data_IF_803884357873
#
_entry.id   IF_803884357873
#
_cell.length_a   1.000
_cell.length_b   1.000
_cell.length_c   1.000
_cell.angle_alpha   90.00
_cell.angle_beta   90.00
_cell.angle_gamma   90.00
#
_symmetry.space_group_name_H-M   'P 1'
#
loop_
_entity.id
_entity.type
_entity.pdbx_description
1 polymer ?
#
# COMPACT_ATOMS: atom_id res chain seq x y z
N UNK A 1 6.47 -12.43 6.83
CA UNK A 1 7.75 -11.65 6.38
C UNK A 1 8.32 -10.97 7.35
N UNK A 2 9.72 -10.55 7.11
CA UNK A 2 10.27 -10.09 8.15
C UNK A 2 10.37 -8.36 8.23
N UNK A 3 10.59 -7.25 8.80
CA UNK A 3 10.59 -5.96 9.15
C UNK A 3 11.90 -5.20 8.36
N UNK A 4 11.52 -4.62 7.57
CA UNK A 4 12.34 -4.18 6.64
C UNK A 4 12.66 -2.57 7.15
N UNK A 5 11.84 -1.81 7.69
CA UNK A 5 11.98 -0.61 8.31
C UNK A 5 10.95 -0.52 9.43
N UNK A 6 11.61 0.11 9.97
CA UNK A 6 10.64 -0.08 11.73
C UNK A 6 11.18 1.71 12.11
N UNK A 7 9.86 2.42 12.54
CA UNK A 7 10.37 3.59 13.12
C UNK A 7 9.35 3.60 14.26
N UNK A 8 10.37 4.10 15.63
CA UNK A 8 9.96 4.30 16.82
C UNK A 8 10.09 5.30 17.25
N UNK A 9 8.76 5.84 18.09
CA UNK A 9 8.59 6.99 18.75
C UNK A 9 9.18 8.63 18.42
N UNK A 10 9.31 7.99 16.56
CA UNK A 10 9.86 9.41 15.97
C UNK A 10 9.05 10.55 16.00
N UNK A 11 9.94 11.77 16.12
CA UNK A 11 9.13 13.36 16.23
C UNK A 11 10.24 14.11 15.32
N UNK A 12 9.82 15.00 14.75
CA UNK A 12 10.63 15.96 14.21
C UNK A 12 9.73 17.42 14.25
N UNK A 13 11.07 18.38 14.86
CA UNK A 13 10.88 19.79 15.02
C UNK A 13 11.41 20.41 14.66
N UNK A 14 11.04 21.25 14.06
CA UNK A 14 11.74 22.57 13.39
C UNK A 14 11.55 23.43 14.06
N UNK A 15 12.74 24.63 14.50
CA UNK A 15 12.58 26.08 15.21
C UNK A 15 13.72 25.99 16.01
N UNK A 16 13.80 27.16 16.77
CA UNK A 16 15.11 27.52 17.71
C UNK A 16 14.95 26.69 19.00
N UNK A 17 13.85 26.52 19.92
CA UNK A 17 14.24 26.20 20.87
C UNK A 17 13.81 24.62 21.18
N UNK A 18 14.69 23.77 20.51
CA UNK A 18 14.02 22.03 20.06
C UNK A 18 14.12 21.33 21.47
N UNK A 19 15.13 21.74 22.61
CA UNK A 19 15.29 21.30 23.97
C UNK A 19 14.12 21.01 24.51
N UNK A 20 13.71 22.27 24.74
CA UNK A 20 12.12 22.72 25.49
C UNK A 20 11.17 22.23 24.77
N UNK A 21 11.22 21.83 23.45
CA UNK A 21 10.07 21.21 22.52
C UNK A 21 9.97 19.97 22.99
N UNK A 22 10.85 19.58 23.26
CA UNK A 22 11.04 17.95 23.09
C UNK A 22 10.93 17.51 24.71
N UNK A 23 10.70 18.58 25.84
CA UNK A 23 10.17 18.31 27.16
C UNK A 23 9.02 18.59 26.83
N UNK A 24 8.82 19.16 26.39
CA UNK A 24 6.81 19.35 26.14
C UNK A 24 6.36 18.52 25.07
N UNK A 25 7.07 17.84 24.73
CA UNK A 25 6.59 16.07 23.71
C UNK A 25 6.40 15.43 24.58
N UNK A 26 6.90 15.10 25.73
CA UNK A 26 7.41 14.06 26.57
C UNK A 26 6.19 14.11 27.93
N UNK A 27 5.53 15.68 27.85
CA UNK A 27 4.68 15.49 28.76
C UNK A 27 3.33 15.66 28.35
N UNK A 28 3.42 15.89 27.19
CA UNK A 28 1.68 15.38 26.72
C UNK A 28 1.18 16.89 26.46
N UNK A 29 2.16 17.69 25.82
CA UNK A 29 1.55 19.42 25.80
C UNK A 29 1.14 19.31 23.64
N UNK A 30 0.04 20.32 24.03
CA UNK A 30 -0.40 20.06 22.32
C UNK A 30 0.70 21.06 21.52
N UNK A 31 -0.06 20.90 20.33
CA UNK A 31 1.37 22.02 19.55
C UNK A 31 1.37 23.15 19.13
N UNK A 32 -0.13 23.52 19.73
CA UNK A 32 -0.10 25.21 19.80
C UNK A 32 0.63 25.74 21.25
N UNK A 33 0.45 25.01 21.97
CA UNK A 33 1.29 25.67 23.72
C UNK A 33 2.40 25.65 23.02
N UNK A 34 3.01 24.62 22.19
CA UNK A 34 4.55 24.07 21.97
C UNK A 34 5.28 25.03 21.28
N UNK A 35 4.41 25.25 20.04
CA UNK A 35 4.89 26.83 19.05
C UNK A 35 4.62 27.77 19.89
N UNK A 36 3.56 28.61 20.62
CA UNK A 36 3.47 29.71 21.29
C UNK A 36 4.71 29.06 22.22
N UNK A 37 5.43 28.70 22.97
CA UNK A 37 6.69 29.02 24.20
C UNK A 37 8.08 28.78 23.59
N UNK A 38 8.25 28.04 22.49
CA UNK A 38 9.37 27.48 21.93
C UNK A 38 9.61 28.00 20.46
N UNK A 39 9.00 28.60 19.98
CA UNK A 39 8.93 28.98 18.44
C UNK A 39 8.70 27.62 17.16
N UNK A 40 8.96 26.23 18.11
CA UNK A 40 8.82 25.41 17.40
C UNK A 40 7.50 24.77 16.91
N UNK A 41 8.03 24.40 15.34
CA UNK A 41 6.83 23.86 14.46
C UNK A 41 6.97 21.86 14.97
N UNK A 42 6.19 21.40 15.19
CA UNK A 42 5.78 19.68 14.58
C UNK A 42 6.01 19.26 13.98
N UNK A 43 6.39 18.92 13.13
CA UNK A 43 6.07 18.19 12.01
C UNK A 43 5.66 16.49 12.02
N UNK A 44 6.13 16.44 12.52
CA UNK A 44 6.01 14.67 12.94
C UNK A 44 5.83 14.50 14.50
N UNK A 45 4.96 14.07 15.00
CA UNK A 45 5.05 13.53 16.97
C UNK A 45 4.77 12.42 16.62
N UNK A 46 5.64 11.68 17.49
CA UNK A 46 5.56 10.43 17.95
C UNK A 46 5.33 9.15 16.85
N UNK A 47 5.74 9.31 15.55
CA UNK A 47 5.39 8.33 15.12
C UNK A 47 5.78 6.98 15.05
N UNK A 48 5.04 5.88 15.28
CA UNK A 48 5.22 4.44 14.75
C UNK A 48 4.83 3.76 13.79
N UNK A 49 5.87 3.15 13.19
CA UNK A 49 5.43 2.62 11.71
C UNK A 49 6.62 1.08 11.40
N UNK A 50 5.95 -0.05 10.76
CA UNK A 50 6.36 -1.30 10.95
C UNK A 50 6.34 -1.25 9.67
N UNK A 51 7.17 -1.57 8.61
CA UNK A 51 7.10 -1.59 7.36
C UNK A 51 7.71 -2.93 6.68
N UNK A 52 7.17 -4.09 6.34
CA UNK A 52 8.05 -5.15 6.19
C UNK A 52 8.70 -5.43 4.66
N UNK A 53 9.14 -6.63 4.82
CA UNK A 53 10.26 -6.49 3.52
C UNK A 53 9.32 -7.00 2.02
N UNK A 54 9.63 -6.71 1.15
CA UNK A 54 9.05 -6.52 0.06
C UNK A 54 7.69 -5.93 0.03
N UNK A 55 7.23 -5.14 1.04
CA UNK A 55 5.82 -4.68 0.90
C UNK A 55 5.61 -3.27 -0.47
N UNK A 56 5.01 -3.06 -0.31
CA UNK A 56 4.53 -1.25 -0.72
C UNK A 56 3.37 -0.81 0.29
N UNK A 57 4.35 -0.22 1.01
CA UNK A 57 3.86 0.77 2.08
C UNK A 57 3.64 2.34 1.80
N UNK A 58 2.56 2.52 1.74
CA UNK A 58 1.42 4.06 1.15
C UNK A 58 1.54 4.87 2.36
N UNK A 59 2.01 5.93 2.59
CA UNK A 59 2.16 7.15 3.40
C UNK A 59 1.11 8.12 2.68
N UNK A 60 -0.08 8.56 3.59
CA UNK A 60 -1.16 8.98 2.51
C UNK A 60 -1.27 10.05 4.09
N UNK A 61 -2.12 11.28 3.36
CA UNK A 61 -2.90 12.36 4.24
C UNK A 61 -2.91 13.82 3.44
N UNK A 62 -3.51 15.11 4.06
CA UNK A 62 -3.37 16.17 3.41
C UNK A 62 -2.22 16.96 3.08
N UNK A 63 -2.27 18.05 2.66
CA UNK A 63 -0.93 18.62 2.70
C UNK A 63 -1.03 19.10 3.82
N UNK A 64 0.60 19.16 4.29
CA UNK A 64 1.23 19.70 5.47
C UNK A 64 0.83 18.53 6.99
N UNK A 65 0.50 17.35 6.49
CA UNK A 65 0.48 16.88 7.37
C UNK A 65 1.74 15.75 7.93
N UNK A 66 2.77 16.37 7.49
CA UNK A 66 4.10 15.76 7.72
C UNK A 66 4.50 14.24 7.06
N UNK A 67 3.57 14.43 6.09
CA UNK A 67 4.64 12.98 5.39
C UNK A 67 5.39 13.05 4.51
N UNK A 68 5.46 13.42 3.74
CA UNK A 68 7.35 14.14 2.97
C UNK A 68 8.30 14.23 4.07
N UNK A 69 8.34 15.08 5.25
CA UNK A 69 9.16 15.03 6.03
C UNK A 69 9.36 13.69 7.08
N UNK A 70 8.01 12.91 7.34
CA UNK A 70 8.38 11.52 8.09
C UNK A 70 9.53 10.60 6.42
N UNK A 71 9.21 10.41 5.60
CA UNK A 71 9.70 9.97 4.37
C UNK A 71 11.03 9.98 4.38
N UNK A 72 11.79 11.34 4.07
CA UNK A 72 13.06 12.55 3.75
C UNK A 72 13.61 12.02 6.01
N UNK A 73 13.08 11.49 6.78
CA UNK A 73 13.93 10.97 8.20
C UNK A 73 14.12 9.36 7.87
N UNK A 74 13.44 8.38 6.77
CA UNK A 74 13.89 7.07 6.92
C UNK A 74 15.22 7.29 6.03
N UNK A 75 15.49 8.09 5.16
CA UNK A 75 16.94 7.98 4.40
C UNK A 75 17.67 9.38 5.21
N UNK A 76 17.06 10.09 6.66
CA UNK A 76 18.07 11.01 6.80
C UNK A 76 18.40 12.18 6.46
N UNK A 77 17.37 12.50 5.12
CA UNK A 77 17.64 14.11 4.64
C UNK A 77 17.29 14.93 5.75
N UNK A 78 16.28 14.60 6.39
CA UNK A 78 16.16 14.97 7.42
C UNK A 78 15.95 14.48 8.92
N UNK A 79 17.38 15.36 9.70
CA UNK A 79 17.61 14.54 10.94
C UNK A 79 16.00 14.72 11.92
N UNK A 80 15.91 12.99 12.60
CA UNK A 80 15.21 12.94 13.78
C UNK A 80 15.39 13.77 14.71
N UNK A 81 14.27 14.57 15.10
CA UNK A 81 14.73 14.77 16.63
C UNK A 81 14.35 14.36 17.96
N UNK A 82 13.39 13.69 17.37
CA UNK A 82 13.48 11.80 18.87
C UNK A 82 13.07 10.65 18.24
N UNK A 83 13.35 9.93 18.55
CA UNK A 83 12.97 8.61 17.95
C UNK A 83 14.01 7.53 17.16
N UNK A 84 13.62 6.81 16.67
CA UNK A 84 14.72 6.09 16.34
C UNK A 84 14.26 5.32 14.59
N UNK A 85 15.21 4.95 13.96
CA UNK A 85 14.98 4.23 12.21
C UNK A 85 15.71 3.47 11.95
N UNK A 86 14.98 2.01 12.11
CA UNK A 86 15.85 0.59 12.04
C UNK A 86 15.98 0.38 10.59
N UNK A 87 16.90 0.35 10.02
CA UNK A 87 16.92 -0.51 8.75
C UNK A 87 17.27 -1.80 8.85
N UNK A 88 16.70 -3.19 8.34
CA UNK A 88 17.27 -4.55 8.35
C UNK A 88 17.76 -5.14 9.69
N UNK A 89 17.22 -4.55 11.08
CA UNK A 89 17.95 -4.74 12.35
C UNK A 89 18.77 -3.51 12.79
N UNK A 90 19.28 -3.30 12.18
CA UNK A 90 20.22 -1.66 12.67
C UNK A 90 19.70 -0.47 12.37
N UNK A 91 20.10 0.26 13.62
CA UNK A 91 19.73 1.64 14.03
C UNK A 91 20.38 2.48 13.38
N UNK A 92 20.16 3.12 12.55
CA UNK A 92 20.48 4.37 11.59
C UNK A 92 20.76 5.20 11.93
N UNK A 93 19.77 5.58 12.76
CA UNK A 93 19.57 6.88 13.34
C UNK A 93 20.73 7.37 14.11
N UNK A 94 22.16 6.68 14.79
CA UNK A 94 23.26 7.22 15.04
C UNK A 94 24.18 6.87 14.25
N UNK A 95 24.06 6.88 12.96
CA UNK A 95 24.97 6.03 12.40
C UNK A 95 26.00 7.43 11.84
N UNK A 96 27.57 7.42 11.63
CA UNK A 96 27.83 8.12 11.34
C UNK A 96 27.64 8.47 9.60
N UNK A 97 28.15 9.92 9.33
CA UNK A 97 27.70 10.07 8.14
C UNK A 97 28.20 9.07 6.51
N UNK A 98 29.22 8.95 7.14
CA UNK A 98 29.85 7.88 6.18
C UNK A 98 29.56 6.44 5.79
N UNK A 99 29.15 5.87 7.38
CA UNK A 99 27.89 4.95 7.22
C UNK A 99 26.98 5.23 6.20
N UNK A 100 26.04 6.70 7.05
CA UNK A 100 24.65 6.62 6.22
C UNK A 100 24.67 6.85 4.97
N UNK A 101 26.07 7.60 4.14
CA UNK A 101 26.32 7.53 3.16
C UNK A 101 26.46 6.27 2.11
N UNK A 102 26.91 5.35 2.65
CA UNK A 102 27.17 4.08 2.51
C UNK A 102 25.33 3.20 2.21
N UNK A 103 24.28 3.46 2.64
CA UNK A 103 22.99 3.10 2.91
C UNK A 103 22.46 3.87 2.25
N UNK A 104 22.42 4.99 1.56
CA UNK A 104 21.96 6.32 0.69
C UNK A 104 22.41 5.60 -0.80
N UNK A 105 24.00 4.83 -0.53
CA UNK A 105 24.69 4.46 -1.99
C UNK A 105 23.87 2.81 -2.54
N UNK A 106 23.72 2.53 -1.47
CA UNK A 106 23.71 0.95 -2.16
C UNK A 106 22.12 0.25 -1.22
N UNK A 107 21.47 0.55 -0.31
CA UNK A 107 20.40 -0.14 0.07
C UNK A 107 19.32 1.15 -0.24
N UNK A 108 19.04 2.16 -0.01
CA UNK A 108 17.96 3.07 -0.36
C UNK A 108 18.10 4.16 -1.43
N UNK A 109 16.85 4.62 -2.14
CA UNK A 109 17.05 5.07 -3.15
C UNK A 109 15.95 6.20 -3.35
N UNK A 110 15.97 7.40 -3.46
CA UNK A 110 14.36 8.24 -3.65
C UNK A 110 14.44 9.00 -5.03
N UNK A 111 12.83 8.76 -4.94
CA UNK A 111 12.33 9.77 -6.17
C UNK A 111 11.75 11.21 -5.62
N UNK A 112 11.69 11.60 -6.30
CA UNK A 112 11.13 13.30 -5.86
C UNK A 112 10.09 13.77 -6.50
N UNK A 113 9.20 14.42 -6.12
CA UNK A 113 8.06 14.96 -7.02
C UNK A 113 8.56 15.48 -8.43
N UNK A 114 9.97 16.23 -7.93
CA UNK A 114 10.29 17.23 -9.69
C UNK A 114 11.35 16.74 -9.88
N UNK A 115 11.55 15.48 -9.88
CA UNK A 115 12.37 13.94 -10.49
C UNK A 115 13.54 14.23 -10.25
N UNK A 116 14.11 15.65 -9.85
CA UNK A 116 15.80 16.48 -9.55
C UNK A 116 16.83 15.82 -10.70
N UNK A 117 15.99 15.95 -12.05
CA UNK A 117 17.04 15.26 -12.82
C UNK A 117 18.38 16.23 -13.36
N UNK A 118 18.99 16.11 -14.37
CA UNK A 118 20.01 16.52 -14.70
C UNK A 118 20.00 17.20 -15.88
N UNK A 119 19.36 19.12 -16.19
CA UNK A 119 18.71 18.99 -17.56
C UNK A 119 19.56 18.92 -18.94
N UNK A 120 21.11 18.88 -18.34
CA UNK A 120 22.28 19.24 -19.19
C UNK A 120 22.78 17.70 -19.88
N UNK A 121 21.97 16.71 -19.27
CA UNK A 121 22.62 15.43 -19.03
C UNK A 121 21.81 14.56 -20.30
N UNK A 122 21.92 13.30 -20.87
CA UNK A 122 20.88 12.56 -21.49
C UNK A 122 20.53 11.39 -20.22
N UNK A 123 19.61 10.70 -21.06
CA UNK A 123 19.14 9.58 -20.25
C UNK A 123 20.18 8.64 -19.77
N UNK A 124 21.04 8.34 -20.45
CA UNK A 124 21.91 7.41 -20.31
C UNK A 124 22.44 7.92 -18.77
N UNK A 125 23.04 8.95 -19.64
CA UNK A 125 24.50 10.16 -17.76
C UNK A 125 23.07 10.29 -16.90
N UNK A 126 22.15 10.56 -17.15
CA UNK A 126 21.44 10.95 -15.89
C UNK A 126 21.33 9.53 -14.84
N UNK A 127 20.69 8.57 -15.45
CA UNK A 127 20.50 7.22 -14.76
C UNK A 127 21.62 6.93 -14.19
N UNK A 128 22.92 6.83 -15.09
CA UNK A 128 24.41 6.47 -14.38
C UNK A 128 25.04 7.28 -13.63
N UNK A 129 24.71 8.47 -12.79
CA UNK A 129 24.95 9.16 -12.35
C UNK A 129 25.36 8.87 -11.01
N UNK A 130 24.01 7.91 -10.24
CA UNK A 130 24.63 7.80 -8.96
C UNK A 130 25.71 6.76 -9.14
N UNK A 131 25.58 5.86 -9.90
CA UNK A 131 27.07 4.95 -10.11
C UNK A 131 28.01 5.81 -10.17
N UNK A 132 28.21 6.46 -10.99
CA UNK A 132 29.47 7.85 -11.39
C UNK A 132 30.14 8.00 -9.82
N UNK A 133 29.00 9.00 -9.51
CA UNK A 133 29.31 9.26 -7.90
C UNK A 133 30.05 8.45 -7.12
N UNK A 134 29.73 6.61 -7.12
CA UNK A 134 30.51 5.80 -6.26
C UNK A 134 31.83 5.44 -6.98
N UNK A 135 32.14 6.16 -8.12
CA UNK A 135 33.41 5.67 -8.69
C UNK A 135 33.36 4.28 -9.41
N UNK A 136 31.99 4.17 -9.63
CA UNK A 136 32.21 2.74 -10.39
C UNK A 136 32.57 2.72 -12.40
N UNK A 137 33.09 1.93 -12.72
CA UNK A 137 34.39 2.36 -14.13
C UNK A 137 33.00 2.79 -15.42
N UNK A 138 33.15 3.13 -16.83
CA UNK A 138 31.94 3.80 -17.44
C UNK A 138 31.61 2.54 -18.01
N UNK A 139 32.04 1.33 -18.29
CA UNK A 139 31.16 0.70 -18.93
C UNK A 139 30.52 -0.36 -18.26
N UNK A 140 30.82 -0.25 -16.96
CA UNK A 140 29.77 -1.34 -15.83
C UNK A 140 28.42 -0.35 -15.60
N UNK A 141 29.36 1.33 -15.10
CA UNK A 141 28.01 1.83 -14.92
C UNK A 141 26.76 1.84 -15.87
N UNK A 142 27.33 2.04 -17.41
CA UNK A 142 26.89 2.33 -18.22
C UNK A 142 25.61 0.91 -18.96
N UNK A 143 26.36 -0.37 -18.43
CA UNK A 143 25.64 -1.64 -18.96
C UNK A 143 24.69 -1.62 -17.50
N UNK A 144 24.37 -1.07 -16.40
CA UNK A 144 23.39 -1.07 -15.03
C UNK A 144 22.62 -0.10 -15.84
N UNK A 145 22.61 1.00 -16.14
CA UNK A 145 21.71 2.20 -16.61
C UNK A 145 20.93 1.72 -17.80
N UNK A 146 21.17 1.13 -18.56
CA UNK A 146 20.93 0.37 -19.97
C UNK A 146 19.52 -1.26 -19.48
N UNK A 147 20.59 -1.60 -18.55
CA UNK A 147 19.11 -2.85 -17.87
C UNK A 147 18.49 -1.97 -17.17
N UNK A 148 18.49 -0.66 -16.49
CA UNK A 148 17.22 0.21 -15.65
C UNK A 148 16.53 0.49 -17.35
N UNK A 149 17.12 1.23 -17.98
CA UNK A 149 17.05 2.00 -18.94
C UNK A 149 15.49 0.76 -20.09
N UNK A 150 16.03 -0.36 -20.31
CA UNK A 150 15.15 -1.84 -20.54
C UNK A 150 14.02 -1.74 -19.38
N UNK A 151 14.31 -1.88 -18.21
CA UNK A 151 12.63 -2.02 -17.28
C UNK A 151 12.16 -1.04 -17.57
N UNK A 152 12.15 -0.01 -17.57
CA UNK A 152 11.34 1.75 -17.72
C UNK A 152 10.66 1.57 -18.79
N UNK A 153 11.16 0.81 -19.93
CA UNK A 153 10.69 0.86 -21.16
C UNK A 153 10.77 2.29 -22.11
N UNK A 154 12.61 2.79 -21.77
CA UNK A 154 13.17 4.04 -22.26
C UNK A 154 13.99 3.56 -23.36
N UNK A 155 14.28 2.27 -24.03
CA UNK A 155 14.93 1.49 -25.07
C UNK A 155 14.74 2.88 -26.43
N UNK A 156 16.11 2.84 -26.82
CA UNK A 156 16.03 3.73 -28.14
C UNK A 156 15.94 5.55 -27.39
N UNK A 157 16.20 5.98 -26.45
CA UNK A 157 15.76 7.06 -25.87
C UNK A 157 17.26 7.53 -25.24
N UNK A 158 18.44 6.72 -24.83
CA UNK A 158 19.43 6.45 -24.82
C UNK A 158 20.43 8.10 -24.70
N UNK A 159 20.56 8.57 -25.44
CA UNK A 159 20.87 9.93 -25.95
C UNK A 159 20.56 10.92 -25.93
N UNK A 160 18.93 11.17 -25.59
CA UNK A 160 18.10 12.20 -25.87
C UNK A 160 18.50 12.95 -24.39
N UNK A 161 18.62 14.28 -24.55
CA UNK A 161 18.74 15.65 -23.33
C UNK A 161 16.96 15.17 -22.61
N UNK A 162 16.96 15.12 -20.77
CA UNK A 162 16.00 14.99 -20.22
C UNK A 162 15.01 16.11 -20.52
N UNK A 163 15.35 17.27 -20.72
CA UNK A 163 14.58 18.22 -20.63
C UNK A 163 13.81 18.37 -22.34
N UNK A 164 13.83 17.36 -23.28
CA UNK A 164 13.18 17.38 -24.38
C UNK A 164 12.18 15.91 -24.24
N UNK A 165 12.22 15.65 -23.19
CA UNK A 165 10.85 14.32 -22.41
C UNK A 165 9.92 14.79 -22.34
N UNK A 166 8.99 14.14 -22.41
CA UNK A 166 7.37 14.33 -22.01
C UNK A 166 8.18 14.06 -20.23
N UNK A 167 6.98 14.83 -19.16
CA UNK A 167 6.72 14.62 -18.45
C UNK A 167 6.97 12.97 -17.70
N UNK A 168 6.09 12.40 -18.30
CA UNK A 168 5.88 10.48 -18.03
C UNK A 168 7.35 10.12 -18.11
N UNK A 169 7.99 10.40 -19.17
CA UNK A 169 9.17 9.90 -19.64
C UNK A 169 10.27 10.74 -18.69
N UNK A 170 10.30 11.69 -18.59
CA UNK A 170 11.18 12.15 -17.28
C UNK A 170 10.96 11.74 -15.77
N UNK A 171 9.75 10.89 -15.50
CA UNK A 171 9.05 10.10 -14.82
C UNK A 171 10.20 8.84 -14.38
N UNK A 172 9.94 8.33 -15.67
CA UNK A 172 10.43 7.24 -16.23
C UNK A 172 12.13 7.26 -16.03
N UNK A 173 12.89 8.49 -16.42
CA UNK A 173 14.10 8.34 -16.05
C UNK A 173 14.73 8.82 -14.40
N UNK A 174 13.90 9.32 -13.42
CA UNK A 174 13.61 9.63 -12.38
C UNK A 174 14.11 8.28 -11.40
N UNK A 175 12.78 7.28 -12.02
CA UNK A 175 12.86 5.36 -11.41
C UNK A 175 13.64 4.66 -12.17
N UNK A 176 14.01 4.79 -13.31
CA UNK A 176 15.51 4.47 -13.60
C UNK A 176 16.40 4.12 -12.91
N UNK A 177 16.75 5.97 -13.24
CA UNK A 177 18.22 6.07 -12.04
C UNK A 177 17.92 5.90 -10.58
N UNK A 178 17.20 5.92 -9.61
CA UNK A 178 16.87 5.12 -8.64
C UNK A 178 17.02 3.59 -8.51
N UNK A 179 16.79 2.97 -9.67
CA UNK A 179 16.93 1.55 -9.76
C UNK A 179 18.27 1.05 -10.38
N UNK A 180 18.74 2.01 -10.61
CA UNK A 180 20.11 1.25 -11.21
C UNK A 180 20.97 1.32 -10.32
N UNK A 181 21.06 1.82 -9.20
CA UNK A 181 21.73 1.46 -7.53
C UNK A 181 21.46 -0.10 -7.29
N UNK A 182 20.22 -1.00 -7.77
CA UNK A 182 19.80 -1.69 -7.03
C UNK A 182 19.22 -1.85 -5.68
N UNK A 183 18.64 -0.62 -5.47
CA UNK A 183 18.48 -0.71 -3.89
C UNK A 183 17.25 -1.68 -3.75
N UNK A 184 17.41 -2.10 -2.10
CA UNK A 184 16.48 -2.76 -1.24
C UNK A 184 15.69 -1.81 -0.60
N UNK A 185 15.25 -0.75 -0.83
CA UNK A 185 14.27 0.32 -0.76
C UNK A 185 13.98 1.35 -0.72
N UNK A 186 13.04 1.25 -1.63
CA UNK A 186 12.76 2.72 -2.60
C UNK A 186 11.39 3.94 -2.12
N UNK A 187 11.81 4.96 -1.95
CA UNK A 187 11.31 5.86 -1.07
C UNK A 187 10.68 7.00 -2.39
N UNK A 188 9.27 6.67 -2.90
CA UNK A 188 8.91 7.75 -3.11
C UNK A 188 7.99 8.90 -3.10
N UNK A 189 8.21 9.97 -2.88
CA UNK A 189 8.05 11.52 -2.24
C UNK A 189 6.95 12.17 -3.11
N UNK A 190 5.46 11.93 -3.52
CA UNK A 190 4.58 12.20 -4.38
C UNK A 190 4.95 12.06 -6.05
N UNK A 191 5.25 11.22 -6.14
CA UNK A 191 6.50 10.89 -7.50
C UNK A 191 5.10 10.65 -8.79
N UNK A 192 4.17 10.76 -8.65
CA UNK A 192 3.65 10.90 -9.70
C UNK A 192 2.09 12.12 -9.90
N UNK A 193 1.97 13.14 -8.48
CA UNK A 193 1.41 14.19 -8.58
C UNK A 193 1.53 14.93 -9.60
N UNK A 194 2.41 15.06 -10.37
CA UNK A 194 2.54 16.32 -11.24
C UNK A 194 2.46 15.88 -12.96
N UNK A 195 1.61 14.22 -12.83
CA UNK A 195 1.43 13.73 -13.87
C UNK A 195 -0.19 13.98 -14.42
N UNK A 196 -0.42 13.89 -15.76
CA UNK A 196 -1.57 13.90 -16.08
C UNK A 196 -2.75 12.58 -15.78
N UNK A 197 -3.62 12.54 -15.54
CA UNK A 197 -4.50 11.62 -15.36
C UNK A 197 -3.86 9.98 -15.99
N UNK A 198 -4.15 10.30 -17.31
CA UNK A 198 -3.66 8.80 -17.84
C UNK A 198 -2.72 8.58 -18.06
N UNK A 199 -1.36 9.67 -17.95
CA UNK A 199 0.24 9.02 -17.91
C UNK A 199 -0.03 8.37 -16.29
N UNK A 200 -0.68 9.42 -15.60
CA UNK A 200 -0.41 9.01 -13.53
C UNK A 200 -1.10 7.51 -14.14
N UNK A 201 -2.25 6.74 -14.32
CA UNK A 201 -2.76 5.91 -14.40
C UNK A 201 -1.85 4.64 -14.98
N UNK A 202 -1.25 4.56 -15.91
CA UNK A 202 -0.31 3.62 -16.52
C UNK A 202 1.11 3.87 -15.95
N UNK A 203 1.70 5.19 -15.28
CA UNK A 203 3.06 4.55 -14.11
C UNK A 203 2.59 3.78 -13.24
N UNK A 204 1.42 4.25 -12.63
CA UNK A 204 0.64 3.23 -11.22
C UNK A 204 1.14 1.99 -11.45
N UNK A 205 -0.08 1.23 -13.32
CA UNK A 205 0.15 -0.04 -13.21
C UNK A 205 2.03 -0.91 -13.74
N UNK A 206 2.70 0.28 -14.40
CA UNK A 206 4.11 -0.23 -14.57
C UNK A 206 4.57 -0.65 -13.28
N UNK A 207 4.18 0.30 -12.12
CA UNK A 207 4.76 0.12 -11.01
C UNK A 207 5.04 -1.04 -10.01
N UNK A 208 3.27 -1.18 -10.69
CA UNK A 208 2.83 -2.34 -9.56
C UNK A 208 3.42 -3.69 -10.47
N UNK A 209 3.42 -3.48 -11.69
CA UNK A 209 4.12 -4.95 -12.59
C UNK A 209 5.74 -5.02 -12.50
N UNK A 210 6.53 -3.95 -11.69
CA UNK A 210 7.99 -3.44 -11.48
C UNK A 210 8.10 -4.55 -10.05
N UNK A 211 7.13 -4.22 -9.10
CA UNK A 211 6.97 -4.50 -7.97
C UNK A 211 7.04 -5.96 -8.17
N UNK A 212 5.71 -6.25 -8.63
CA UNK A 212 5.70 -7.79 -8.73
C UNK A 212 7.23 -8.59 -9.22
N UNK A 213 7.66 -8.27 -10.11
CA UNK A 213 8.42 -8.82 -11.03
C UNK A 213 10.11 -8.76 -9.52
N UNK A 214 10.36 -7.30 -9.05
CA UNK A 214 11.47 -7.02 -8.32
C UNK A 214 11.26 -7.85 -6.83
N UNK A 215 9.89 -7.52 -6.48
CA UNK A 215 9.66 -7.67 -5.03
C UNK A 215 10.49 -6.68 -3.74
N UNK A 216 10.64 -5.26 -4.30
CA UNK A 216 11.42 -4.13 -3.60
C UNK A 216 10.48 -4.03 -2.21
N UNK A 217 11.22 -3.66 -1.61
CA UNK A 217 9.75 -2.51 -0.56
C UNK A 217 10.27 -0.88 -0.70
N UNK A 218 9.01 -0.52 -1.14
CA UNK A 218 8.33 0.40 -1.61
C UNK A 218 7.92 1.59 -0.43
N UNK A 219 8.20 2.79 -0.41
CA UNK A 219 7.47 3.49 0.87
C UNK A 219 7.04 4.44 -0.46
N UNK A 220 5.94 4.37 -0.43
CA UNK A 220 5.42 5.79 -1.34
C UNK A 220 4.13 6.46 -0.79
N UNK A 221 4.33 8.01 -1.49
CA UNK A 221 3.51 9.09 -0.29
C UNK A 221 2.73 9.45 -1.03
N UNK A 222 1.33 9.80 -0.92
CA UNK A 222 0.46 10.35 -1.93
C UNK A 222 -0.20 10.74 -0.94
N UNK A 223 -1.72 12.72 -1.23
CA UNK A 223 -2.47 12.81 -1.19
C UNK A 223 -4.36 12.43 -1.49
N UNK A 224 -3.50 11.15 -2.61
CA UNK A 224 -4.48 10.57 -2.92
C UNK A 224 -4.86 8.98 -3.09
N UNK A 225 -6.39 9.08 -2.09
CA UNK A 225 -7.16 7.77 -1.66
C UNK A 225 -7.09 6.40 -2.83
N UNK A 226 -7.81 6.77 -3.80
CA UNK A 226 -7.48 6.00 -4.94
C UNK A 226 -6.07 5.18 -5.56
N UNK A 227 -4.98 6.49 -5.44
CA UNK A 227 -3.80 5.77 -5.77
C UNK A 227 -3.20 5.04 -4.37
N UNK A 228 -3.68 5.48 -3.35
CA UNK A 228 -3.15 4.32 -2.06
C UNK A 228 -3.82 3.07 -1.98
N UNK A 229 -5.29 3.01 -2.51
CA UNK A 229 -6.22 1.90 -2.36
C UNK A 229 -5.52 0.49 -3.55
N UNK A 230 -5.11 1.81 -4.54
CA UNK A 230 -4.65 0.93 -6.00
C UNK A 230 -3.10 -0.40 -5.96
N UNK A 231 -2.38 1.16 -4.45
CA UNK A 231 -1.10 0.54 -4.62
C UNK A 231 -0.67 -0.22 -3.54
N UNK A 232 -1.18 0.13 -2.23
CA UNK A 232 -0.58 -0.53 -1.28
C UNK A 232 -0.82 -1.05 -1.09
N UNK A 233 -0.18 -2.42 -0.30
CA UNK A 233 -0.43 -3.34 0.64
C UNK A 233 -0.93 -3.36 2.00
N UNK A 234 -0.40 -1.97 2.27
CA UNK A 234 -1.03 -1.62 3.86
C UNK A 234 -0.34 0.07 3.82
N UNK A 235 -2.02 1.27 3.86
CA UNK A 235 -1.48 2.50 4.42
C UNK A 235 -1.70 2.78 5.50
N UNK A 236 -0.43 4.23 5.52
CA UNK A 236 -0.97 4.70 7.22
C UNK A 236 -1.63 5.72 6.61
N UNK A 237 -2.18 6.51 7.29
CA UNK A 237 -3.23 7.48 7.33
C UNK A 237 -2.25 8.73 8.10
N UNK A 238 -2.00 10.03 7.86
CA UNK A 238 -1.38 10.53 8.29
C UNK A 238 -2.48 12.00 8.52
N UNK A 239 -2.40 12.52 10.13
CA UNK A 239 -3.70 13.83 9.86
C UNK A 239 -2.48 14.68 11.05
N UNK A 240 -2.03 15.97 11.06
CA UNK A 240 -1.07 17.31 11.47
C UNK A 240 -0.18 16.51 12.29
N UNK A 241 0.59 15.49 11.41
CA UNK A 241 2.09 14.98 12.15
C UNK A 241 2.13 14.05 12.74
N UNK A 242 0.78 13.12 12.87
CA UNK A 242 0.11 12.05 13.52
C UNK A 242 -0.17 10.75 12.92
N UNK A 243 0.29 9.77 12.76
CA UNK A 243 -0.05 8.15 12.31
C UNK A 243 -1.58 8.29 13.02
N UNK A 244 -2.49 8.24 12.58
CA UNK A 244 -3.65 8.07 12.88
C UNK A 244 -4.42 6.78 12.35
N UNK A 245 -3.84 5.88 11.32
CA UNK A 245 -4.21 4.68 11.34
C UNK A 245 -3.48 3.84 10.15
N UNK A 246 -3.33 2.51 10.41
CA UNK A 246 -2.24 1.48 9.28
C UNK A 246 -3.49 0.03 9.25
N UNK A 247 -3.38 0.29 8.25
CA UNK A 247 -4.17 -0.71 7.60
C UNK A 247 -4.19 -1.39 6.26
N UNK A 248 -5.08 -2.42 5.97
CA UNK A 248 -5.06 -2.70 4.45
C UNK A 248 -5.72 -1.99 3.93
N UNK A 249 -6.34 -0.98 2.65
CA UNK A 249 -7.30 -0.95 1.90
C UNK A 249 -8.10 -0.86 2.54
N UNK A 250 -8.56 -2.23 2.44
CA UNK A 250 -9.82 -2.95 2.99
C UNK A 250 -10.44 -2.38 4.97
N UNK A 251 -9.30 -2.67 5.31
CA UNK A 251 -9.59 -2.46 6.86
C UNK A 251 -9.98 -0.99 6.97
N UNK A 252 -8.87 -0.34 6.06
CA UNK A 252 -8.83 1.50 6.44
C UNK A 252 -10.45 1.80 5.84
N UNK A 253 -11.00 1.11 4.65
CA UNK A 253 -12.39 1.35 4.12
C UNK A 253 -13.69 0.48 4.88
N UNK A 254 -13.75 0.07 5.98
CA UNK A 254 -14.21 -1.43 6.80
C UNK A 254 -14.76 -0.69 8.08
N UNK A 255 -13.35 -0.22 8.40
CA UNK A 255 -13.34 0.03 10.06
C UNK A 255 -12.15 1.21 10.32
N UNK A 256 -12.96 2.10 10.07
CA UNK A 256 -12.24 3.34 10.25
C UNK A 256 -11.89 3.68 11.77
N UNK A 257 -10.44 4.19 11.58
CA UNK A 257 -10.44 4.70 13.10
C UNK A 257 -10.97 5.51 13.67
N UNK A 258 -11.37 6.60 13.07
CA UNK A 258 -11.79 7.97 13.20
C UNK A 258 -13.15 8.70 12.66
N UNK A 259 -13.62 9.90 13.00
CA UNK A 259 -14.50 10.89 12.14
C UNK A 259 -13.40 11.32 10.59
N UNK A 260 -12.52 11.53 10.60
CA UNK A 260 -11.89 11.51 9.82
C UNK A 260 -11.11 10.71 8.90
N UNK A 261 -10.74 9.83 9.19
CA UNK A 261 -10.70 8.65 8.42
C UNK A 261 -11.93 8.25 7.46
N UNK A 262 -13.05 8.43 8.38
CA UNK A 262 -14.46 7.96 7.77
C UNK A 262 -14.75 8.88 6.64
N UNK A 263 -14.56 10.46 6.95
CA UNK A 263 -14.92 11.59 5.83
C UNK A 263 -13.84 11.78 4.74
N UNK A 264 -12.38 11.22 4.75
CA UNK A 264 -11.89 10.62 3.77
C UNK A 264 -12.10 9.48 2.76
N UNK A 265 -12.42 8.24 3.22
CA UNK A 265 -13.19 7.20 2.72
C UNK A 265 -14.67 7.44 1.82
N UNK A 266 -15.29 8.41 2.25
CA UNK A 266 -16.70 8.59 1.86
C UNK A 266 -16.72 8.86 0.77
N UNK A 267 -15.92 8.87 -0.41
CA UNK A 267 -15.75 8.95 -1.75
C UNK A 267 -15.36 7.97 -2.76
N UNK A 268 -14.85 6.91 -1.67
CA UNK A 268 -14.16 5.77 -2.41
C UNK A 268 -15.42 4.64 -2.68
N UNK A 269 -15.37 3.82 -3.94
CA UNK A 269 -16.17 2.71 -4.09
C UNK A 269 -15.83 1.79 -3.53
N UNK A 270 -16.29 1.40 -2.50
CA UNK A 270 -15.95 0.25 -1.43
C UNK A 270 -16.36 -1.00 -2.66
N UNK A 271 -16.60 -1.03 -3.56
CA UNK A 271 -17.50 -2.28 -4.38
C UNK A 271 -15.73 -2.75 -4.99
N UNK A 272 -14.63 -1.77 -5.13
CA UNK A 272 -13.14 -2.22 -5.69
C UNK A 272 -12.77 -2.84 -4.52
N UNK A 273 -12.69 -2.87 -3.59
CA UNK A 273 -11.66 -3.03 -2.30
C UNK A 273 -12.52 -4.33 -1.59
N UNK A 274 -13.71 -4.11 -0.94
CA UNK A 274 -13.92 -5.62 -0.47
C UNK A 274 -14.22 -6.77 -1.35
N UNK A 275 -13.62 -7.27 -0.70
CA UNK A 275 -13.83 -9.36 -0.82
C UNK A 275 -14.49 -9.73 -0.94
N UNK A 276 -15.08 -10.81 -1.55
CA UNK A 276 -15.42 -12.19 -1.39
C UNK A 276 -15.31 -12.66 0.22
N UNK A 277 -14.42 -13.00 0.70
CA UNK A 277 -13.90 -13.15 2.13
C UNK A 277 -14.21 -12.79 2.80
N UNK A 278 -14.53 -10.99 2.78
CA UNK A 278 -15.15 -10.20 3.94
C UNK A 278 -16.23 -10.17 4.49
N UNK A 279 -17.02 -10.74 3.37
CA UNK A 279 -18.68 -10.04 3.35
C UNK A 279 -19.04 -11.88 3.32
N UNK A 280 -18.06 -12.83 3.30
CA UNK A 280 -18.81 -13.99 3.21
C UNK A 280 -19.45 -14.76 4.38
N UNK A 281 -20.21 -15.49 4.48
CA UNK A 281 -20.64 -16.65 6.01
C UNK A 281 -19.56 -17.35 6.61
N UNK A 282 -19.02 -17.40 7.10
CA UNK A 282 -17.79 -18.50 7.80
C UNK A 282 -18.15 -19.48 8.11
N UNK A 283 -19.65 -19.40 8.67
CA UNK A 283 -20.62 -20.69 9.14
C UNK A 283 -21.68 -20.27 8.40
N UNK A 284 -22.05 -20.99 7.18
CA UNK A 284 -22.93 -20.76 6.62
C UNK A 284 -23.89 -22.43 6.78
N UNK A 285 -25.16 -22.10 6.94
CA UNK A 285 -26.27 -23.14 7.17
C UNK A 285 -26.02 -23.86 6.31
N UNK A 286 -25.91 -25.29 6.08
CA UNK A 286 -25.88 -26.26 5.13
C UNK A 286 -27.29 -27.74 5.22
N UNK A 287 -27.34 -27.75 4.42
CA UNK A 287 -28.20 -28.94 4.33
C UNK A 287 -27.13 -30.33 4.05
N UNK A 288 -27.17 -31.15 4.96
CA UNK A 288 -26.64 -32.40 4.81
C UNK A 288 -27.34 -33.46 4.09
N UNK A 289 -26.88 -33.75 2.66
CA UNK A 289 -27.76 -34.52 1.82
C UNK A 289 -28.14 -35.72 2.43
N UNK A 290 -27.62 -36.57 3.35
CA UNK A 290 -28.05 -38.15 3.84
C UNK A 290 -28.48 -38.24 4.97
N UNK A 291 -28.51 -36.64 5.68
CA UNK A 291 -29.04 -36.26 7.31
C UNK A 291 -30.32 -35.40 7.40
N UNK A 292 -30.85 -34.39 6.83
CA UNK A 292 -31.63 -33.25 6.53
C UNK A 292 -32.76 -33.70 5.21
N UNK A 293 -34.03 -34.41 6.01
CA UNK A 293 -35.25 -33.98 5.30
C UNK A 293 -36.30 -32.96 4.58
N UNK A 294 -36.99 -33.21 4.12
CA UNK A 294 -37.77 -31.90 3.61
C UNK A 294 -37.98 -30.66 4.86
N UNK A 295 -38.63 -31.32 6.08
CA UNK A 295 -39.02 -30.51 7.41
C UNK A 295 -37.74 -30.16 7.76
N UNK A 296 -36.85 -30.66 8.50
CA UNK A 296 -35.75 -30.14 8.57
C UNK A 296 -35.18 -29.25 8.18
N UNK A 297 -35.09 -29.19 6.37
CA UNK A 297 -34.73 -27.98 5.55
C UNK A 297 -35.70 -26.52 5.71
N UNK A 298 -37.11 -26.99 5.64
CA UNK A 298 -38.16 -26.08 5.60
C UNK A 298 -37.57 -25.33 7.07
N UNK A 299 -37.76 -25.76 7.99
CA UNK A 299 -37.27 -25.00 9.55
C UNK A 299 -35.74 -23.98 9.63
N UNK A 300 -35.08 -25.08 9.18
CA UNK A 300 -33.40 -24.11 9.09
C UNK A 300 -33.88 -22.98 8.29
N UNK A 301 -34.45 -23.18 6.99
CA UNK A 301 -34.98 -21.65 6.28
C UNK A 301 -35.47 -20.84 6.54
N UNK A 302 -36.49 -21.05 7.65
CA UNK A 302 -37.79 -19.98 7.87
C UNK A 302 -37.07 -19.45 9.35
N UNK A 303 -36.28 -20.28 10.38
CA UNK A 303 -35.56 -19.48 11.44
C UNK A 303 -34.27 -18.51 11.02
N UNK A 304 -33.51 -18.56 9.62
CA UNK A 304 -32.97 -17.82 9.53
C UNK A 304 -33.75 -17.03 8.40
N UNK A 305 -34.78 -16.85 8.02
CA UNK A 305 -35.52 -16.14 6.50
C UNK A 305 -34.72 -16.20 5.45
N UNK A 306 -33.82 -17.64 4.98
CA UNK A 306 -33.62 -17.98 3.78
C UNK A 306 -34.21 -18.61 2.66
N UNK A 307 -33.95 -18.23 1.77
CA UNK A 307 -35.04 -19.16 0.58
C UNK A 307 -34.14 -20.04 -0.11
N UNK A 308 -33.01 -20.17 0.34
CA UNK A 308 -31.36 -21.12 -0.34
C UNK A 308 -30.75 -21.56 0.34
N UNK A 309 -30.42 -22.76 0.54
CA UNK A 309 -29.39 -23.27 1.05
C UNK A 309 -28.63 -24.10 0.65
N UNK A 310 -26.90 -24.29 0.74
CA UNK A 310 -25.97 -24.93 0.20
C UNK A 310 -26.17 -25.95 1.04
N UNK A 311 -26.21 -27.33 -0.03
CA UNK A 311 -25.99 -28.86 0.41
C UNK A 311 -24.77 -29.62 -0.07
N UNK A 312 -24.26 -30.24 1.07
CA UNK A 312 -23.10 -30.61 1.83
C UNK A 312 -23.19 -32.08 1.31
N UNK A 313 -22.21 -33.20 1.20
CA UNK A 313 -21.97 -34.54 0.82
C UNK A 313 -21.48 -34.92 2.42
N UNK A 314 -21.29 -36.06 2.55
CA UNK A 314 -20.41 -36.68 4.14
C UNK A 314 -19.57 -36.33 3.97
N UNK A 315 -18.19 -35.69 2.93
CA UNK A 315 -17.15 -35.72 3.31
C UNK A 315 -16.91 -33.84 3.19
N UNK A 316 -18.09 -33.50 3.94
CA UNK A 316 -18.41 -31.66 3.71
C UNK A 316 -18.24 -31.09 2.38
N UNK A 317 -18.04 -31.82 1.13
CA UNK A 317 -17.96 -30.96 0.12
C UNK A 317 -19.17 -30.52 -0.42
N UNK A 318 -19.04 -29.31 -0.79
CA UNK A 318 -20.55 -28.95 -2.08
C UNK A 318 -21.19 -29.62 -3.18
N UNK A 319 -22.18 -29.47 -3.15
CA UNK A 319 -22.87 -30.76 -3.69
C UNK A 319 -23.93 -29.64 -4.55
N UNK A 320 -24.04 -28.51 -4.56
CA UNK A 320 -25.24 -27.27 -4.90
C UNK A 320 -25.96 -27.03 -4.05
N UNK A 321 -26.80 -26.11 -4.73
CA UNK A 321 -27.95 -25.33 -3.58
C UNK A 321 -29.34 -25.75 -4.05
N UNK A 322 -30.13 -25.64 -2.49
CA UNK A 322 -31.48 -25.93 -2.39
C UNK A 322 -32.35 -24.96 -2.21
N UNK A 323 -33.31 -24.53 -3.55
CA UNK A 323 -34.38 -23.98 -2.95
C UNK A 323 -35.50 -23.95 -2.06
N UNK A 324 -36.21 -22.90 -1.10
CA UNK A 324 -37.22 -23.40 -0.29
C UNK A 324 -38.59 -23.48 -1.34
N UNK A 325 -38.57 -23.19 -2.66
CA UNK A 325 -39.94 -23.73 -3.62
C UNK A 325 -39.89 -25.02 -3.69
N UNK A 326 -38.55 -25.76 -4.03
CA UNK A 326 -38.51 -27.15 -4.53
C UNK A 326 -38.40 -28.13 -3.47
N UNK A 327 -38.25 -27.84 -1.76
CA UNK A 327 -38.16 -28.40 -1.32
C UNK A 327 -39.79 -28.60 -0.28
N UNK A 328 -40.11 -27.35 -0.72
CA UNK A 328 -41.96 -27.17 -0.39
C UNK A 328 -42.96 -28.09 -1.48
N UNK A 329 -42.31 -28.40 -2.67
CA UNK A 329 -43.19 -29.27 -3.51
C UNK A 329 -42.71 -30.50 -2.87
N UNK A 330 -41.17 -30.69 -2.72
CA UNK A 330 -40.94 -32.15 -2.44
C UNK A 330 -41.64 -32.87 -1.07
N UNK A 331 -41.67 -32.14 -0.42
CA UNK A 331 -42.68 -32.55 0.68
C UNK A 331 -43.84 -32.97 0.70
N UNK A 332 -44.65 -31.96 -0.63
CA UNK A 332 -46.36 -32.38 -1.23
C UNK A 332 -46.23 -33.54 -1.92
N UNK A 333 -45.15 -33.97 -2.19
CA UNK A 333 -44.70 -35.30 -2.81
C UNK A 333 -44.59 -36.46 -1.68
N UNK A 334 -44.71 -36.14 -1.03
CA UNK A 334 -43.92 -37.23 0.25
C UNK A 334 -42.75 -37.93 -0.10
N UNK A 335 -41.99 -37.29 -0.67
CA UNK A 335 -40.25 -37.71 -1.21
C UNK A 335 -39.38 -37.59 0.48
N UNK A 336 -38.89 -38.17 0.72
CA UNK A 336 -38.06 -37.61 1.84
C UNK A 336 -36.40 -37.98 0.92
N UNK A 337 -36.18 -38.35 -0.05
CA UNK A 337 -34.63 -37.86 -1.10
C UNK A 337 -34.65 -36.69 -1.81
N UNK A 338 -33.87 -35.72 -1.21
CA UNK A 338 -33.50 -34.31 -2.13
C UNK A 338 -32.84 -34.44 -2.70
N UNK A 339 -31.86 -35.27 -3.60
CA UNK A 339 -30.63 -35.18 -4.29
C UNK A 339 -31.31 -35.25 -5.64
N UNK A 340 -32.56 -34.82 -5.70
CA UNK A 340 -33.18 -34.60 -7.56
C UNK A 340 -33.37 -33.31 -7.46
N UNK A 341 -33.45 -31.96 -6.29
CA UNK A 341 -34.04 -30.82 -6.52
C UNK A 341 -32.13 -30.38 -5.56
N UNK A 342 -31.45 -30.63 -5.81
CA UNK A 342 -30.25 -30.09 -5.77
C UNK A 342 -29.91 -30.24 -6.57
N UNK A 343 -29.67 -28.16 -7.12
CA UNK A 343 -29.13 -27.54 -8.52
C UNK A 343 -27.07 -27.54 -8.36
N UNK A 344 -26.49 -28.19 -9.63
CA UNK A 344 -25.55 -28.06 -9.27
C UNK A 344 -24.71 -27.01 -9.69
N UNK A 345 -25.38 -26.49 -10.64
CA UNK A 345 -24.48 -25.23 -11.27
C UNK A 345 -25.30 -23.77 -10.43
N UNK A 346 -24.39 -23.66 -9.78
CA UNK A 346 -24.56 -22.33 -8.84
C UNK A 346 -23.21 -21.59 -9.19
N UNK A 347 -24.28 -20.12 -9.46
CA UNK A 347 -23.07 -18.85 -9.42
C UNK A 347 -21.98 -19.06 -8.21
N UNK A 348 -20.51 -19.09 -8.92
CA UNK A 348 -19.61 -18.95 -7.40
C UNK A 348 -18.15 -18.27 -7.79
N UNK A 349 -18.13 -17.70 -6.47
CA UNK A 349 -17.40 -16.67 -6.84
C UNK A 349 -15.63 -17.06 -6.17
N UNK A 350 -14.31 -16.62 -6.73
CA UNK A 350 -13.30 -16.80 -5.96
C UNK A 350 -13.55 -16.04 -4.66
N UNK A 351 -12.67 -16.31 -3.36
CA UNK A 351 -12.40 -15.46 -2.05
C UNK A 351 -11.90 -14.14 -2.17
N UNK A 352 -11.24 -14.24 -3.04
CA UNK A 352 -10.32 -13.04 -3.07
C UNK A 352 -11.20 -11.62 -4.45
N UNK A 353 -12.21 -12.30 -5.14
CA UNK A 353 -13.13 -11.74 -6.16
C UNK A 353 -13.48 -10.00 -5.18
N UNK A 354 -13.28 -9.25 -6.13
CA UNK A 354 -13.92 -8.01 -5.50
C UNK A 354 -15.76 -7.93 -5.45
N UNK A 355 -16.23 -6.93 -4.80
CA UNK A 355 -17.76 -7.09 -4.66
C UNK A 355 -18.02 -6.55 -6.10
N UNK A 356 -17.21 -5.65 -6.59
CA UNK A 356 -17.07 -5.03 -8.24
C UNK A 356 -17.68 -5.95 -9.36
N UNK A 357 -16.24 -6.84 -9.04
CA UNK A 357 -16.55 -7.89 -9.83
C UNK A 357 -17.26 -9.19 -9.81
N UNK A 358 -18.21 -9.37 -8.96
CA UNK A 358 -19.14 -10.41 -8.42
C UNK A 358 -20.41 -10.01 -8.66
N UNK A 359 -20.77 -8.61 -9.31
CA UNK A 359 -21.74 -7.92 -9.64
C UNK A 359 -22.08 -8.23 -11.62
N UNK A 360 -23.42 -8.83 -11.51
CA UNK A 360 -23.19 -8.66 -13.50
C UNK A 360 -23.40 -7.97 -14.25
#
# INVERSE_FOLDING_TARGET
NMTKIEIKDLSILFGPEKAKAKKMIKQGKCKQEILKETGCTIAVRNANLEIKEGEMFVIMGLSGSGKSTLVRCINRLNEPSMGEIWLSGRNITSLSDKDLLQIRRKEMAMVFQHFGLLPHRTVLSNIAFGLELQGIPKEEREKKAHESIAVVGLKGYENQRVDELSGGMQQRVGLARALANNPEVLLMDEAFSALDPLIREQMQDELLDLQEKMKRTIVFITHDLDEAIKLGDRIAIMKDGEVVQVGTPEEILTDPADDYVTRFTESVDRGRVVTASSIMLTQPIVVRIRKDGPEAIIRKMREKRLYALPVIGTDEQFLGEIRLKDVLRLRKEGTRDISSIVMKEVPSVLENMTVEDMLP
#
